data_IF_911341923348
#
_entry.id   IF_911341923348
#
_cell.length_a   1.000
_cell.length_b   1.000
_cell.length_c   1.000
_cell.angle_alpha   90.00
_cell.angle_beta   90.00
_cell.angle_gamma   90.00
#
_symmetry.space_group_name_H-M   'P 1'
#
loop_
_entity.id
_entity.type
_entity.pdbx_description
1 polymer ?
#
# COMPACT_ATOMS: atom_id res chain seq x y z
N UNK A 1 -1.57 8.79 13.77
CA UNK A 1 -0.57 9.81 13.52
C UNK A 1 0.96 9.57 13.83
N UNK A 2 1.42 8.46 13.18
CA UNK A 2 2.48 8.24 13.14
C UNK A 2 3.28 8.96 12.53
N UNK A 3 3.54 10.72 13.50
CA UNK A 3 4.45 11.40 12.77
C UNK A 3 5.59 11.10 12.12
N UNK A 4 6.09 11.32 11.25
CA UNK A 4 7.37 11.21 10.07
C UNK A 4 8.65 11.73 10.92
N UNK A 5 8.18 12.25 12.39
CA UNK A 5 8.82 12.71 13.16
C UNK A 5 10.15 11.25 14.52
N UNK A 6 8.78 10.50 14.07
CA UNK A 6 8.87 8.90 15.67
C UNK A 6 10.72 8.57 15.14
N UNK A 7 10.95 7.86 13.57
CA UNK A 7 12.03 7.17 13.74
C UNK A 7 13.10 7.99 14.29
N UNK A 8 13.10 9.27 13.59
CA UNK A 8 14.65 10.45 13.63
C UNK A 8 14.47 10.54 15.18
N UNK A 9 13.51 10.75 15.45
CA UNK A 9 13.36 11.10 16.92
C UNK A 9 14.00 10.31 17.77
N UNK A 10 13.83 9.04 17.99
CA UNK A 10 13.95 8.00 18.43
C UNK A 10 15.36 7.58 18.26
N UNK A 11 15.75 7.52 17.18
CA UNK A 11 17.14 7.39 16.72
C UNK A 11 17.93 8.43 17.48
N UNK A 12 17.78 9.90 16.88
CA UNK A 12 18.21 10.57 18.36
C UNK A 12 19.09 10.97 19.38
N UNK A 13 17.77 9.87 20.26
CA UNK A 13 18.10 9.62 21.44
C UNK A 13 19.20 8.35 21.38
N UNK A 14 18.59 7.44 20.79
CA UNK A 14 19.31 6.27 20.88
C UNK A 14 20.87 6.35 20.74
N UNK A 15 20.99 7.98 19.73
CA UNK A 15 22.60 7.60 19.42
C UNK A 15 23.20 8.79 20.76
N UNK A 16 22.74 9.67 20.93
CA UNK A 16 22.62 10.39 22.54
C UNK A 16 22.44 9.68 23.91
N UNK A 17 22.00 8.49 24.04
CA UNK A 17 22.20 7.44 25.21
C UNK A 17 23.42 6.87 25.28
N UNK A 18 23.43 6.73 24.06
CA UNK A 18 25.22 6.14 23.78
C UNK A 18 26.33 6.61 23.97
N UNK A 19 26.37 7.80 23.04
CA UNK A 19 27.51 8.59 23.25
C UNK A 19 27.62 9.02 24.43
N UNK A 20 26.62 9.24 25.29
CA UNK A 20 26.23 9.63 26.84
C UNK A 20 27.15 8.12 27.65
N UNK A 21 26.83 7.12 27.19
CA UNK A 21 27.52 5.70 27.79
C UNK A 21 28.93 5.90 27.56
N UNK A 22 29.99 6.64 26.01
CA UNK A 22 30.86 6.70 25.71
C UNK A 22 31.82 7.37 27.10
N UNK A 23 33.04 7.33 26.86
CA UNK A 23 34.42 8.18 27.81
C UNK A 23 33.49 9.34 28.88
N UNK A 24 32.64 8.16 29.47
CA UNK A 24 32.46 8.40 31.10
C UNK A 24 31.17 9.65 31.00
N UNK A 25 30.81 10.05 29.82
CA UNK A 25 29.78 11.01 29.17
C UNK A 25 29.93 12.49 29.23
N UNK A 26 31.53 12.59 28.90
CA UNK A 26 32.22 13.72 28.68
C UNK A 26 32.53 13.99 27.27
N UNK A 27 31.72 13.36 26.58
CA UNK A 27 32.26 13.60 24.70
C UNK A 27 30.50 14.74 24.29
N UNK A 28 31.39 16.48 24.32
CA UNK A 28 30.61 17.24 24.14
C UNK A 28 29.70 17.00 22.58
N UNK A 29 28.52 17.20 22.85
CA UNK A 29 27.42 16.71 22.03
C UNK A 29 26.90 18.59 21.64
N UNK A 30 26.68 18.47 20.57
CA UNK A 30 26.59 20.41 19.97
C UNK A 30 25.11 20.10 19.31
N UNK A 31 24.17 20.60 19.11
CA UNK A 31 22.57 20.55 18.81
C UNK A 31 22.95 20.40 17.38
N UNK A 32 22.08 19.98 16.55
CA UNK A 32 22.13 19.78 15.19
C UNK A 32 21.71 20.83 14.78
N UNK A 33 21.97 21.69 13.60
CA UNK A 33 21.67 22.45 13.10
C UNK A 33 20.67 22.27 11.77
N UNK A 34 20.43 20.77 11.62
CA UNK A 34 19.63 20.46 10.62
C UNK A 34 18.70 19.14 11.50
N UNK A 35 17.59 19.31 10.85
CA UNK A 35 16.66 18.06 11.34
C UNK A 35 17.57 17.04 9.55
N UNK A 36 17.11 15.61 10.10
CA UNK A 36 17.04 14.71 8.64
C UNK A 36 16.63 14.77 7.89
N UNK A 37 17.03 15.62 6.38
CA UNK A 37 16.39 16.19 5.40
C UNK A 37 16.42 14.90 4.24
N UNK A 38 15.41 13.56 4.28
CA UNK A 38 15.73 12.49 3.38
C UNK A 38 15.18 13.00 2.09
N UNK A 39 15.87 13.80 0.96
CA UNK A 39 15.81 13.95 -0.50
C UNK A 39 15.76 12.68 -0.96
N UNK A 40 15.34 11.39 -1.33
CA UNK A 40 15.39 10.77 -2.03
C UNK A 40 14.82 11.42 -3.82
N UNK A 41 15.78 11.86 -4.48
CA UNK A 41 15.19 12.37 -5.80
C UNK A 41 16.20 11.33 -6.62
N UNK A 42 15.45 10.29 -7.38
CA UNK A 42 16.70 9.44 -8.14
C UNK A 42 16.81 8.05 -7.63
N UNK A 43 15.48 7.31 -7.34
CA UNK A 43 15.61 5.84 -7.04
C UNK A 43 14.32 5.71 -7.50
N UNK A 44 13.47 6.19 -8.17
CA UNK A 44 12.19 5.83 -8.79
C UNK A 44 12.43 5.53 -10.05
N UNK A 45 12.21 4.22 -10.39
CA UNK A 45 11.51 3.04 -11.35
C UNK A 45 9.88 3.55 -11.92
N UNK A 46 10.00 3.84 -12.83
CA UNK A 46 8.41 4.31 -13.57
C UNK A 46 8.40 2.70 -14.58
N UNK A 47 7.34 1.87 -14.83
CA UNK A 47 6.86 0.75 -15.12
C UNK A 47 5.27 1.01 -15.90
N UNK A 48 5.06 0.67 -17.27
CA UNK A 48 3.81 0.76 -17.57
C UNK A 48 3.56 -0.41 -17.44
N UNK A 49 2.04 -0.81 -16.95
CA UNK A 49 1.43 -2.09 -17.01
C UNK A 49 0.12 -1.91 -17.84
N UNK A 50 -0.75 -3.12 -18.48
CA UNK A 50 -1.67 -2.89 -18.72
C UNK A 50 -2.62 -3.80 -18.03
N UNK A 51 -3.90 -3.41 -17.20
CA UNK A 51 -4.14 -4.62 -16.44
C UNK A 51 -4.99 -5.94 -16.97
N UNK A 52 -5.52 -6.68 -16.45
CA UNK A 52 -6.06 -7.90 -16.85
C UNK A 52 -7.59 -7.30 -17.94
N UNK A 53 -8.42 -8.00 -18.92
CA UNK A 53 -9.99 -7.67 -19.00
C UNK A 53 -11.07 -7.92 -17.96
N UNK A 54 -10.72 -8.48 -17.06
CA UNK A 54 -11.53 -9.27 -16.55
C UNK A 54 -11.95 -8.04 -14.81
N UNK A 55 -11.18 -6.66 -15.62
CA UNK A 55 -11.74 -5.65 -14.46
C UNK A 55 -13.36 -5.08 -14.06
N UNK A 56 -13.26 -4.87 -13.18
CA UNK A 56 -14.92 -4.02 -12.71
C UNK A 56 -14.51 -2.29 -12.26
N UNK A 57 -15.10 -1.76 -13.38
CA UNK A 57 -15.72 -0.33 -12.90
C UNK A 57 -16.85 0.29 -12.83
N UNK A 58 -17.45 0.99 -12.07
CA UNK A 58 -18.53 0.97 -11.19
C UNK A 58 -19.07 2.02 -12.28
N UNK A 59 -18.38 2.91 -12.65
CA UNK A 59 -18.46 4.16 -13.26
C UNK A 59 -17.14 4.30 -14.24
N UNK A 60 -17.16 4.52 -15.79
CA UNK A 60 -15.93 5.30 -16.40
C UNK A 60 -15.13 6.55 -15.80
N UNK A 61 -16.62 7.43 -15.57
CA UNK A 61 -15.96 9.14 -14.51
C UNK A 61 -15.13 8.76 -13.68
N UNK A 62 -14.92 7.74 -13.08
CA UNK A 62 -13.98 7.75 -11.86
C UNK A 62 -12.31 7.48 -12.56
N UNK A 63 -12.06 7.90 -13.65
CA UNK A 63 -11.13 7.38 -14.27
C UNK A 63 -10.45 8.78 -15.22
N UNK A 64 -9.32 9.32 -15.19
CA UNK A 64 -7.95 8.81 -14.61
C UNK A 64 -8.32 9.57 -13.15
N UNK A 65 -7.17 8.33 -12.24
CA UNK A 65 -6.52 8.50 -11.07
C UNK A 65 -5.21 9.01 -11.41
N UNK A 66 -4.59 9.71 -10.92
CA UNK A 66 -3.06 9.98 -10.46
C UNK A 66 -2.71 9.64 -8.87
N UNK A 67 -1.62 9.39 -8.79
CA UNK A 67 -0.71 9.51 -7.14
C UNK A 67 -1.38 8.45 -6.38
N UNK A 68 -1.97 7.77 -6.63
CA UNK A 68 -2.66 6.49 -5.36
C UNK A 68 -1.50 5.88 -4.77
N UNK A 69 -1.48 5.70 -3.55
CA UNK A 69 -0.46 5.10 -2.71
C UNK A 69 -1.14 4.13 -2.40
N UNK A 70 -0.20 2.77 -3.06
CA UNK A 70 -0.34 1.61 -2.73
C UNK A 70 -0.10 0.88 -1.47
N UNK A 71 -1.06 0.23 -0.81
CA UNK A 71 -1.08 -0.03 0.55
C UNK A 71 -1.52 -1.74 0.70
N UNK A 72 -0.39 -2.86 0.77
CA UNK A 72 -0.55 -3.89 1.11
C UNK A 72 -0.84 -4.94 2.21
N UNK A 73 -2.23 -5.04 2.67
CA UNK A 73 -2.77 -5.80 3.63
C UNK A 73 -2.04 -7.28 3.58
N UNK A 74 -2.35 -7.85 4.71
CA UNK A 74 -0.95 -8.79 4.69
C UNK A 74 -1.97 -9.87 6.04
N UNK A 75 -2.69 -11.12 5.47
CA UNK A 75 -3.61 -11.72 6.55
C UNK A 75 -2.87 -13.27 5.99
N UNK A 76 -3.39 -14.77 6.94
CA UNK A 76 -3.38 -15.58 6.42
C UNK A 76 -4.13 -16.42 5.86
N UNK A 77 -3.81 -16.88 4.94
CA UNK A 77 -4.97 -16.96 3.81
C UNK A 77 -5.44 -18.82 4.38
N UNK A 78 -6.10 -18.92 4.91
CA UNK A 78 -6.94 -20.44 5.30
C UNK A 78 -8.43 -20.51 4.47
N UNK A 79 -9.04 -21.67 4.37
CA UNK A 79 -10.29 -21.77 4.31
C UNK A 79 -11.08 -21.17 5.20
N UNK A 80 -10.31 -21.09 6.74
CA UNK A 80 -11.63 -20.91 7.95
C UNK A 80 -11.48 -19.09 7.91
N UNK A 81 -10.44 -18.82 6.94
CA UNK A 81 -10.48 -17.10 7.11
C UNK A 81 -11.60 -15.82 7.72
N UNK A 82 -11.69 -15.51 8.20
CA UNK A 82 -13.01 -14.44 8.55
C UNK A 82 -12.83 -13.12 8.19
N UNK A 83 -14.03 -12.34 7.72
CA UNK A 83 -13.89 -11.08 7.32
C UNK A 83 -13.53 -10.18 8.84
N UNK A 84 -13.53 -10.53 9.68
CA UNK A 84 -13.13 -9.58 10.96
C UNK A 84 -11.29 -9.96 10.92
N UNK A 85 -10.65 -10.55 10.52
CA UNK A 85 -8.99 -10.53 10.07
C UNK A 85 -8.25 -9.96 9.12
N UNK A 86 -9.30 -10.37 8.09
CA UNK A 86 -9.24 -9.50 6.78
C UNK A 86 -9.51 -7.60 7.22
N UNK A 87 -10.57 -7.40 7.70
CA UNK A 87 -10.63 -5.65 7.95
C UNK A 87 -9.01 -5.45 9.51
N UNK A 88 -9.12 -6.71 10.34
CA UNK A 88 -8.16 -5.99 11.12
C UNK A 88 -7.18 -5.82 10.32
N UNK A 89 -6.39 -6.50 9.48
CA UNK A 89 -5.52 -6.67 8.38
C UNK A 89 -5.09 -5.28 7.40
N UNK A 90 -6.42 -5.34 7.05
CA UNK A 90 -6.44 -3.95 5.89
C UNK A 90 -6.27 -2.51 7.07
N UNK A 91 -7.31 -2.61 8.57
CA UNK A 91 -6.61 -1.07 8.83
C UNK A 91 -5.02 -0.94 9.64
N UNK A 92 -4.33 -2.23 10.03
CA UNK A 92 -3.46 -2.28 10.84
C UNK A 92 -2.35 -1.64 9.27
N UNK A 93 -2.75 -2.45 7.98
CA UNK A 93 -2.06 -1.95 6.85
C UNK A 93 -1.89 -0.18 6.34
N UNK A 94 -3.59 0.81 6.66
CA UNK A 94 -3.64 1.88 6.59
C UNK A 94 -3.28 2.91 7.44
N UNK A 95 -3.25 2.05 8.95
CA UNK A 95 -2.38 2.75 9.87
C UNK A 95 -0.61 2.74 9.52
N UNK A 96 -0.21 1.62 8.92
CA UNK A 96 1.43 1.44 9.04
C UNK A 96 1.78 2.86 7.33
N UNK A 97 1.13 3.11 7.10
CA UNK A 97 0.76 4.25 6.03
C UNK A 97 0.40 5.63 6.38
N UNK A 98 0.14 6.00 7.71
CA UNK A 98 -0.97 7.25 8.40
C UNK A 98 -1.57 7.76 6.93
N UNK A 99 -2.13 6.67 6.78
CA UNK A 99 -3.76 7.01 5.96
C UNK A 99 -5.08 7.30 7.01
N UNK A 100 -5.33 8.46 7.31
CA UNK A 100 -6.30 9.17 7.64
C UNK A 100 -7.52 8.73 6.64
N UNK A 101 -8.82 8.71 7.08
CA UNK A 101 -10.07 8.22 6.55
C UNK A 101 -10.20 9.35 5.78
N UNK A 102 -11.15 9.12 4.16
CA UNK A 102 -11.15 10.27 3.45
C UNK A 102 -10.23 11.37 3.27
N UNK A 103 -9.15 11.54 3.18
CA UNK A 103 -8.18 12.59 2.67
C UNK A 103 -8.00 12.65 1.15
N UNK A 104 -7.54 11.70 0.64
CA UNK A 104 -7.18 10.63 -0.18
C UNK A 104 -7.40 9.37 -0.45
N UNK A 105 -8.08 9.23 -1.82
CA UNK A 105 -7.77 7.93 -2.17
C UNK A 105 -6.63 6.75 -2.80
N UNK A 106 -6.77 5.62 -2.49
CA UNK A 106 -5.39 4.84 -2.27
C UNK A 106 -6.23 3.23 -2.54
N UNK A 107 -5.00 2.65 -3.29
CA UNK A 107 -5.24 1.27 -4.05
C UNK A 107 -4.93 0.38 -2.61
N UNK A 108 -5.80 -0.85 -2.79
CA UNK A 108 -5.83 -1.67 -2.01
C UNK A 108 -4.95 -2.83 -2.37
N UNK A 109 -3.66 -3.29 -2.52
CA UNK A 109 -2.87 -4.30 -3.64
C UNK A 109 -2.94 -5.76 -2.70
N UNK A 110 -3.93 -6.14 -3.01
CA UNK A 110 -4.23 -7.58 -2.57
C UNK A 110 -3.67 -9.01 -3.35
N UNK A 111 -2.83 -9.77 -2.46
CA UNK A 111 -2.59 -11.18 -3.10
C UNK A 111 -3.69 -12.35 -2.52
N UNK A 112 -4.17 -12.80 -3.60
CA UNK A 112 -4.94 -13.93 -3.20
C UNK A 112 -5.21 -15.21 -4.04
N UNK A 113 -4.75 -16.46 -2.83
CA UNK A 113 -4.15 -17.69 -3.49
C UNK A 113 -5.07 -18.36 -3.03
N UNK A 114 -6.19 -18.44 -2.52
CA UNK A 114 -7.03 -19.38 -2.40
C UNK A 114 -8.41 -19.76 -3.31
N UNK A 115 -8.09 -19.23 -4.89
CA UNK A 115 -8.86 -18.94 -5.92
C UNK A 115 -10.42 -18.55 -5.84
N UNK A 116 -11.10 -18.41 -6.46
CA UNK A 116 -12.62 -17.98 -7.01
C UNK A 116 -13.24 -18.55 -6.22
N UNK A 117 -12.97 -19.12 -5.40
CA UNK A 117 -14.51 -19.20 -4.56
C UNK A 117 -15.51 -18.17 -3.99
N UNK A 118 -16.64 -18.54 -4.37
CA UNK A 118 -17.57 -17.27 -4.15
C UNK A 118 -17.50 -17.37 -2.07
N UNK A 119 -18.00 -18.26 -1.51
CA UNK A 119 -18.23 -17.81 -0.12
C UNK A 119 -16.41 -17.26 0.17
N UNK A 120 -15.48 -17.50 -0.31
CA UNK A 120 -14.19 -17.31 0.28
C UNK A 120 -14.01 -15.66 -0.28
N UNK A 121 -14.62 -15.08 -1.46
CA UNK A 121 -14.34 -13.82 -2.41
C UNK A 121 -15.21 -12.99 -1.59
N UNK A 122 -16.33 -13.72 -0.90
CA UNK A 122 -17.61 -12.94 -0.12
C UNK A 122 -16.81 -12.45 0.84
N UNK A 123 -16.43 -13.13 1.65
CA UNK A 123 -15.77 -13.34 2.87
C UNK A 123 -14.81 -11.87 2.95
N UNK A 124 -13.69 -12.20 1.61
CA UNK A 124 -12.60 -11.20 1.66
C UNK A 124 -13.52 -9.77 1.61
N UNK A 125 -14.43 -10.05 0.17
CA UNK A 125 -15.37 -8.28 0.10
C UNK A 125 -15.52 -7.83 1.62
N UNK A 126 -16.44 -8.58 2.21
CA UNK A 126 -16.55 -8.34 3.27
C UNK A 126 -16.06 -7.58 4.75
N UNK A 127 -14.89 -8.03 4.38
CA UNK A 127 -13.65 -7.53 5.36
C UNK A 127 -12.82 -5.63 4.28
N UNK A 128 -12.84 -6.35 3.36
CA UNK A 128 -12.52 -5.23 2.82
C UNK A 128 -12.94 -3.88 2.49
N UNK A 129 -14.66 -4.20 2.69
CA UNK A 129 -16.16 -3.10 2.97
C UNK A 129 -16.04 -2.73 4.13
N UNK A 130 -15.70 -3.48 5.13
CA UNK A 130 -15.25 -3.34 6.27
C UNK A 130 -15.06 -2.23 7.16
N UNK A 131 -13.39 -2.37 6.78
CA UNK A 131 -12.30 -1.57 6.77
C UNK A 131 -12.35 0.07 6.36
N UNK A 132 -13.03 -0.51 4.53
CA UNK A 132 -12.88 1.32 3.65
C UNK A 132 -14.55 1.65 4.17
N UNK A 133 -15.27 1.54 4.70
CA UNK A 133 -16.07 1.58 4.74
C UNK A 133 -16.34 3.32 4.77
N UNK A 134 -16.04 4.05 5.84
CA UNK A 134 -15.26 5.40 6.20
C UNK A 134 -14.59 6.20 4.60
N UNK A 135 -13.76 5.70 4.50
CA UNK A 135 -13.13 6.11 2.95
C UNK A 135 -14.38 6.06 1.86
N UNK A 136 -15.29 4.88 1.60
CA UNK A 136 -16.25 5.08 0.79
C UNK A 136 -17.05 6.17 0.87
N UNK A 137 -17.39 6.53 2.26
CA UNK A 137 -18.59 7.41 2.90
C UNK A 137 -18.46 8.90 2.58
N UNK A 138 -16.83 8.92 3.06
CA UNK A 138 -16.50 10.04 2.30
C UNK A 138 -16.43 10.26 0.66
N UNK A 139 -17.00 9.86 0.15
CA UNK A 139 -16.61 10.10 -1.37
C UNK A 139 -15.53 10.06 -2.02
N UNK A 140 -14.98 8.57 -1.34
CA UNK A 140 -13.68 8.66 -1.89
C UNK A 140 -13.83 6.64 -2.63
N UNK A 141 -13.54 6.94 -4.08
CA UNK A 141 -13.33 5.00 -4.81
C UNK A 141 -12.97 4.19 -3.82
N UNK A 142 -13.33 3.07 -3.99
CA UNK A 142 -12.80 1.75 -3.30
C UNK A 142 -12.05 1.60 -4.67
N UNK A 143 -10.41 1.30 -5.00
CA UNK A 143 -9.10 0.84 -5.54
C UNK A 143 -8.96 -0.31 -5.12
N UNK A 144 -9.29 -1.19 -5.50
CA UNK A 144 -8.89 -2.63 -5.81
C UNK A 144 -7.96 -3.09 -6.74
N UNK A 145 -6.77 -3.94 -6.36
CA UNK A 145 -5.62 -4.13 -7.11
C UNK A 145 -5.43 -5.89 -6.42
N UNK A 146 -5.92 -6.37 -7.64
CA UNK A 146 -5.66 -7.90 -7.40
C UNK A 146 -4.47 -8.55 -8.13
N UNK A 147 -3.78 -9.51 -7.10
CA UNK A 147 -2.63 -10.36 -8.42
C UNK A 147 -3.68 -11.52 -8.82
N UNK A 148 -4.43 -12.47 -8.56
CA UNK A 148 -5.63 -12.89 -9.16
C UNK A 148 -6.39 -12.25 -10.19
N UNK A 149 -6.98 -13.30 -10.78
CA UNK A 149 -8.24 -13.03 -11.83
C UNK A 149 -9.35 -12.62 -11.23
N UNK A 150 -9.22 -11.98 -10.16
CA UNK A 150 -10.76 -12.56 -9.41
C UNK A 150 -11.81 -10.88 -9.42
N UNK A 151 -10.95 -10.05 -10.34
CA UNK A 151 -11.45 -8.60 -9.95
C UNK A 151 -12.81 -8.00 -10.36
N UNK A 152 -13.14 -8.69 -11.23
CA UNK A 152 -14.96 -8.77 -11.87
C UNK A 152 -15.62 -9.16 -11.06
N UNK A 153 -15.62 -9.95 -9.92
CA UNK A 153 -16.50 -11.19 -9.39
C UNK A 153 -16.26 -9.92 -7.97
N UNK A 154 -14.86 -9.49 -7.75
CA UNK A 154 -15.14 -8.74 -6.01
C UNK A 154 -15.83 -7.33 -6.46
N UNK A 155 -15.66 -6.78 -7.94
CA UNK A 155 -16.73 -5.70 -7.94
C UNK A 155 -18.09 -5.76 -7.75
N UNK A 156 -18.44 -6.72 -8.87
CA UNK A 156 -19.92 -7.11 -8.83
C UNK A 156 -20.30 -7.52 -7.33
N UNK A 157 -19.74 -8.29 -6.59
CA UNK A 157 -20.10 -8.51 -4.96
C UNK A 157 -20.14 -6.90 -4.48
N UNK A 158 -19.27 -6.68 -4.42
CA UNK A 158 -19.26 -5.30 -3.73
C UNK A 158 -20.74 -4.02 -3.98
N UNK A 159 -20.95 -4.05 -5.20
CA UNK A 159 -22.01 -3.28 -6.01
C UNK A 159 -23.09 -3.65 -5.53
N UNK A 160 -23.33 -5.20 -5.70
CA UNK A 160 -24.68 -5.83 -5.61
C UNK A 160 -24.97 -6.30 -4.38
N UNK A 161 -24.11 -6.53 -3.72
CA UNK A 161 -24.49 -7.29 -2.06
C UNK A 161 -23.58 -6.23 -0.86
N UNK A 162 -22.92 -5.39 -1.00
CA UNK A 162 -21.86 -4.74 0.29
C UNK A 162 -22.26 -2.92 0.44
N UNK A 163 -21.83 -2.81 -0.81
CA UNK A 163 -21.80 -1.23 -0.73
C UNK A 163 -22.49 -0.59 -2.41
N UNK A 164 -23.46 -0.59 -2.40
CA UNK A 164 -24.13 -0.01 -4.00
C UNK A 164 -23.52 1.82 -3.90
N UNK A 165 -23.01 1.68 -4.95
CA UNK A 165 -22.74 3.11 -5.34
C UNK A 165 -21.61 3.57 -4.73
N UNK A 166 -20.41 2.73 -4.38
CA UNK A 166 -19.03 3.10 -3.54
C UNK A 166 -18.30 3.87 -4.35
N UNK A 167 -18.95 4.08 -5.51
CA UNK A 167 -17.63 4.10 -6.69
C UNK A 167 -16.45 2.99 -6.47
N UNK A 168 -16.30 2.04 -7.41
CA UNK A 168 -15.73 0.98 -7.12
C UNK A 168 -14.71 0.70 -8.42
N UNK A 169 -13.21 0.52 -8.24
CA UNK A 169 -12.57 0.66 -9.55
C UNK A 169 -11.82 -0.84 -8.80
N UNK A 170 -12.14 -1.83 -9.44
CA UNK A 170 -11.60 -3.10 -9.40
C UNK A 170 -10.99 -3.65 -10.70
N UNK A 171 -9.39 -3.78 -10.34
CA UNK A 171 -8.16 -4.29 -11.51
C UNK A 171 -7.68 -5.89 -11.18
N UNK A 172 -6.99 -6.19 -11.75
CA UNK A 172 -6.23 -7.36 -12.00
C UNK A 172 -5.02 -7.45 -12.79
N UNK A 173 -3.81 -8.09 -12.70
CA UNK A 173 -3.00 -8.54 -13.68
C UNK A 173 -1.72 -7.66 -13.60
N UNK A 174 -1.72 -6.95 -12.46
CA UNK A 174 -0.66 -5.90 -11.86
C UNK A 174 0.14 -6.53 -10.61
N UNK A 175 1.49 -6.37 -10.55
CA UNK A 175 2.22 -6.33 -9.26
C UNK A 175 2.47 -5.01 -9.01
N UNK A 176 2.32 -5.31 -7.90
CA UNK A 176 2.09 -3.88 -6.77
C UNK A 176 2.66 -4.58 -5.44
N UNK A 177 3.65 -3.42 -5.08
CA UNK A 177 5.01 -3.83 -3.54
C UNK A 177 4.21 -2.79 -2.76
N UNK A 178 4.10 -2.94 -1.37
CA UNK A 178 4.36 -1.44 -0.71
C UNK A 178 5.53 -0.40 -1.20
N UNK A 179 4.77 1.10 -0.87
CA UNK A 179 5.41 1.85 -1.49
C UNK A 179 5.14 2.65 -2.71
N UNK A 180 5.01 1.78 -3.48
CA UNK A 180 4.18 2.13 -4.77
C UNK A 180 3.43 3.03 -4.94
N UNK A 181 3.67 4.01 -5.84
CA UNK A 181 2.20 5.31 -5.79
C UNK A 181 2.08 4.77 -7.44
N UNK A 182 0.75 4.31 -7.93
CA UNK A 182 0.12 3.93 -8.93
C UNK A 182 -0.61 5.27 -9.68
N UNK A 183 -0.33 5.11 -11.02
CA UNK A 183 -1.83 6.35 -12.08
C UNK A 183 -2.57 5.44 -12.92
N UNK A 184 -3.89 5.51 -12.74
CA UNK A 184 -4.82 4.85 -13.30
C UNK A 184 -5.21 5.79 -14.45
N UNK A 185 -4.58 5.13 -15.89
CA UNK A 185 -5.70 6.21 -17.10
C UNK A 185 -7.23 5.51 -17.21
N UNK A 186 -7.34 6.06 -18.30
CA UNK A 186 -8.79 6.10 -18.98
C UNK A 186 -9.15 4.56 -19.44
N UNK A 187 -10.35 3.91 -19.45
CA UNK A 187 -10.66 2.70 -19.66
C UNK A 187 -10.08 2.41 -20.88
N UNK A 188 -9.82 1.15 -22.16
CA UNK A 188 -9.61 0.94 -23.66
C UNK A 188 -10.72 0.50 -23.53
N UNK A 189 -11.30 0.81 -24.88
CA UNK A 189 -12.81 0.41 -24.53
C UNK A 189 -12.90 -0.89 -25.35
N UNK A 190 -11.68 -1.21 -26.45
CA UNK A 190 -11.65 -2.61 -27.18
C UNK A 190 -10.86 -3.33 -26.71
N UNK A 191 -10.36 -3.01 -25.11
CA UNK A 191 -9.43 -4.30 -24.58
C UNK A 191 -9.86 -4.53 -23.37
N UNK A 192 -11.11 -3.69 -23.04
CA UNK A 192 -11.69 -3.40 -21.10
C UNK A 192 -10.84 -3.83 -20.39
N UNK A 193 -9.83 -2.91 -20.04
CA UNK A 193 -8.72 -3.08 -19.63
C UNK A 193 -8.08 -1.34 -19.59
N UNK A 194 -7.35 -1.50 -18.65
CA UNK A 194 -6.59 0.22 -18.13
C UNK A 194 -5.09 0.47 -17.93
N UNK A 195 -4.53 1.55 -18.66
CA UNK A 195 -3.05 1.45 -18.66
C UNK A 195 -2.49 2.02 -17.29
N UNK A 196 -1.55 1.17 -16.86
CA UNK A 196 -1.12 1.38 -15.34
C UNK A 196 -0.07 1.92 -15.31
N UNK A 197 0.27 3.08 -14.59
CA UNK A 197 1.85 3.62 -13.99
C UNK A 197 2.01 2.96 -12.89
N UNK A 198 3.35 2.23 -12.46
CA UNK A 198 3.35 2.00 -11.70
C UNK A 198 5.32 2.63 -11.43
N UNK A 199 4.87 3.35 -9.71
CA UNK A 199 6.32 4.45 -9.40
C UNK A 199 6.55 4.16 -7.73
N UNK A 200 7.72 3.26 -8.42
CA UNK A 200 8.36 2.38 -7.72
C UNK A 200 9.45 2.70 -6.78
N UNK A 201 10.06 3.10 -6.04
CA UNK A 201 11.25 2.99 -4.94
C UNK A 201 11.97 1.72 -5.09
N UNK A 202 13.24 2.15 -5.38
CA UNK A 202 14.36 1.32 -5.52
C UNK A 202 15.39 1.22 -4.30
N UNK A 203 15.18 0.39 -3.45
CA UNK A 203 16.06 0.62 -2.36
C UNK A 203 17.34 -0.20 -3.21
N UNK A 204 18.53 0.33 -3.03
CA UNK A 204 19.73 -0.72 -3.45
C UNK A 204 20.50 -0.83 -2.33
N UNK A 205 20.44 -2.39 -1.84
CA UNK A 205 21.30 -2.73 -1.14
C UNK A 205 22.52 -2.41 -1.25
N UNK A 206 23.18 -1.96 -0.17
CA UNK A 206 24.78 -1.75 -0.27
C UNK A 206 25.18 -3.06 0.11
N UNK A 207 26.21 -3.53 -0.65
CA UNK A 207 26.42 -4.74 -0.76
C UNK A 207 27.70 -5.09 1.14
N UNK A 208 27.61 -5.47 1.89
CA UNK A 208 28.51 -5.49 3.07
C UNK A 208 29.93 -5.52 2.50
N UNK A 209 30.32 -4.59 2.57
CA UNK A 209 31.98 -4.47 2.56
C UNK A 209 32.47 -5.28 3.33
N UNK A 210 33.59 -6.55 2.96
CA UNK A 210 34.26 -7.12 3.61
C UNK A 210 35.12 -7.02 4.25
N UNK A 211 35.12 -6.64 5.75
CA UNK A 211 36.20 -6.53 6.89
C UNK A 211 37.38 -7.27 6.41
N UNK A 212 38.57 -6.71 5.72
CA UNK A 212 39.40 -7.45 6.00
C UNK A 212 40.08 -7.41 7.42
N UNK A 213 39.79 -8.20 8.13
CA UNK A 213 40.53 -8.61 9.47
C UNK A 213 42.61 -8.72 8.98
N UNK A 214 43.29 -7.40 9.22
CA UNK A 214 44.74 -8.15 9.44
C UNK A 214 45.37 -8.55 10.99
N UNK A 215 45.48 -9.80 11.01
CA UNK A 215 46.39 -10.18 12.28
C UNK A 215 47.49 -9.67 12.26
N UNK A 216 47.75 -9.50 13.53
CA UNK A 216 48.97 -8.93 13.81
C UNK A 216 49.59 -10.07 15.41
#
# INVERSE_FOLDING_TARGET
MVTKNAISIQFGRRVRERANGLAGGKIPLRPAEVRSRATVIGASQYTVQVSGNTIYLSHPDLLPLRNLQVVTPEFEQTEAITSAEIKSSVEKALQRFDIQDGDRAVALALRWELGPSYPLIRTLAEGLVGAMKEHADSGQPLVLVFDADIAKLMGNIIERELLPGAGIISIDGIDLKDFDFIDIGQELPDAKAVPVVIKSLIFRHSEHGRGHTHHQ
#
